data_IF_633032104246
#
_entry.id   IF_633032104246
#
_cell.length_a   1.000
_cell.length_b   1.000
_cell.length_c   1.000
_cell.angle_alpha   90.00
_cell.angle_beta   90.00
_cell.angle_gamma   90.00
#
_symmetry.space_group_name_H-M   'P 1'
#
loop_
_entity.id
_entity.type
_entity.pdbx_description
1 polymer ?
#
# COMPACT_ATOMS: atom_id res chain seq x y z
N UNK A 1 22.64 33.14 60.55
CA UNK A 1 22.40 31.81 59.66
C UNK A 1 20.95 31.50 59.18
N UNK A 2 20.42 31.79 59.05
CA UNK A 2 19.06 31.56 58.55
C UNK A 2 18.75 30.66 57.32
N UNK A 3 17.80 29.33 58.43
CA UNK A 3 17.17 28.19 58.20
C UNK A 3 16.36 28.67 57.02
N UNK A 4 16.24 28.66 56.00
CA UNK A 4 15.05 28.87 54.44
C UNK A 4 14.09 27.47 54.46
N UNK A 5 13.40 27.59 54.33
CA UNK A 5 12.03 27.18 55.10
C UNK A 5 11.68 26.14 54.04
N UNK A 6 10.87 25.01 54.57
CA UNK A 6 9.34 23.97 53.73
C UNK A 6 8.83 25.03 52.91
N UNK A 7 8.46 24.74 51.52
CA UNK A 7 7.90 25.01 50.46
C UNK A 7 6.89 23.55 50.41
N UNK A 8 5.66 23.67 50.54
CA UNK A 8 4.61 22.75 49.85
C UNK A 8 4.89 22.48 48.50
N UNK A 9 4.50 21.27 48.10
CA UNK A 9 4.13 20.70 46.43
C UNK A 9 2.76 21.33 46.53
N UNK A 10 2.41 21.70 45.51
CA UNK A 10 0.82 21.84 44.99
C UNK A 10 0.68 20.76 44.44
N UNK A 11 -0.29 19.94 44.30
CA UNK A 11 -1.26 19.21 43.84
C UNK A 11 -1.69 19.59 42.70
N UNK A 12 -0.81 19.36 41.41
CA UNK A 12 -1.45 19.42 40.29
C UNK A 12 -2.23 18.20 39.67
N UNK A 13 -3.46 18.55 38.85
CA UNK A 13 -4.62 17.85 38.98
C UNK A 13 -4.70 17.05 37.23
N UNK A 14 -4.31 15.90 37.34
CA UNK A 14 -5.20 15.03 36.34
C UNK A 14 -4.29 15.15 34.45
N UNK A 15 -3.14 14.43 34.55
CA UNK A 15 -2.11 13.98 33.47
C UNK A 15 -2.51 12.36 32.78
N UNK A 16 -3.86 12.49 32.76
CA UNK A 16 -4.30 11.43 32.15
C UNK A 16 -5.15 11.67 30.16
N UNK A 17 -5.05 12.68 29.71
CA UNK A 17 -5.61 13.02 28.90
C UNK A 17 -4.52 13.40 27.87
N UNK A 18 -3.53 13.45 27.85
CA UNK A 18 -2.66 13.56 26.61
C UNK A 18 -1.71 12.38 26.24
N UNK A 19 -2.02 11.46 26.72
CA UNK A 19 -1.26 10.00 26.48
C UNK A 19 -1.96 9.31 25.01
N UNK A 20 -3.14 9.29 25.26
CA UNK A 20 -4.31 8.93 24.17
C UNK A 20 -3.91 9.50 22.64
N UNK A 21 -3.78 10.63 22.74
CA UNK A 21 -3.62 11.14 21.18
C UNK A 21 -2.53 10.75 20.82
N UNK A 22 -0.89 10.42 21.38
CA UNK A 22 -0.19 10.10 20.50
C UNK A 22 0.20 8.38 20.38
N UNK A 23 -1.15 7.99 20.35
CA UNK A 23 -1.56 6.73 20.36
C UNK A 23 -2.42 6.59 18.66
N UNK A 24 -2.58 7.55 18.47
CA UNK A 24 -3.70 7.18 17.22
C UNK A 24 -3.17 6.95 15.69
N UNK A 25 -1.77 7.94 15.87
CA UNK A 25 -0.99 7.98 14.45
C UNK A 25 -0.58 7.04 14.38
N UNK A 26 -0.71 5.49 14.28
CA UNK A 26 -0.10 4.37 13.79
C UNK A 26 -1.23 3.01 13.40
N UNK A 27 -2.20 4.16 13.48
CA UNK A 27 -3.42 3.53 12.64
C UNK A 27 -3.72 3.66 11.31
N UNK A 28 -2.97 4.58 10.63
CA UNK A 28 -2.70 4.16 9.04
C UNK A 28 -1.64 3.35 8.54
N UNK A 29 -2.12 2.47 8.19
CA UNK A 29 -1.37 1.54 7.44
C UNK A 29 -1.83 1.82 6.07
N UNK A 30 -0.99 2.61 5.36
CA UNK A 30 -0.59 3.43 4.67
C UNK A 30 -0.25 2.17 3.15
N UNK A 31 -0.61 1.68 2.79
CA UNK A 31 0.07 0.72 1.58
C UNK A 31 0.59 1.73 0.73
N UNK A 32 1.85 1.65 0.34
CA UNK A 32 2.75 2.33 -1.17
C UNK A 32 1.64 2.66 -2.35
N UNK A 33 1.54 4.41 -2.44
CA UNK A 33 0.40 4.58 -3.61
C UNK A 33 0.93 4.21 -4.99
N UNK A 34 0.06 5.02 -5.93
CA UNK A 34 0.98 5.00 -7.44
C UNK A 34 1.91 6.38 -7.67
N UNK A 35 1.27 7.29 -6.94
CA UNK A 35 2.22 8.25 -6.51
C UNK A 35 3.63 8.50 -6.36
N UNK A 36 3.97 7.04 -5.08
CA UNK A 36 4.82 6.65 -4.27
C UNK A 36 5.69 5.94 -5.67
N UNK A 37 5.08 5.33 -5.95
CA UNK A 37 5.88 4.39 -7.43
C UNK A 37 6.43 5.42 -7.95
N UNK A 38 5.72 6.01 -8.99
CA UNK A 38 6.49 7.86 -9.48
C UNK A 38 7.55 7.86 -9.00
N UNK A 39 7.63 8.63 -7.66
CA UNK A 39 8.11 9.12 -7.07
C UNK A 39 9.44 8.66 -6.90
N UNK A 40 9.41 7.16 -6.54
CA UNK A 40 10.71 6.34 -6.44
C UNK A 40 11.41 5.82 -7.45
N UNK A 41 10.70 5.84 -9.13
CA UNK A 41 11.20 5.06 -9.91
C UNK A 41 12.54 5.79 -10.47
N UNK A 42 12.45 7.27 -10.33
CA UNK A 42 14.43 7.45 -11.26
C UNK A 42 15.66 7.00 -9.97
N UNK A 43 14.76 6.80 -8.28
CA UNK A 43 15.93 6.34 -7.26
C UNK A 43 16.09 4.98 -7.39
N UNK A 44 14.95 4.17 -8.03
CA UNK A 44 15.46 3.22 -8.26
C UNK A 44 16.32 2.83 -9.19
N UNK A 45 15.65 3.73 -10.67
CA UNK A 45 16.88 2.91 -11.65
C UNK A 45 18.36 3.93 -11.32
N UNK A 46 18.80 4.76 -10.80
CA UNK A 46 20.02 5.23 -10.22
C UNK A 46 20.79 4.23 -9.57
N UNK A 47 19.94 3.52 -8.44
CA UNK A 47 20.41 2.08 -7.41
C UNK A 47 20.74 1.06 -8.86
N UNK A 48 20.42 0.83 -9.99
CA UNK A 48 19.91 -0.29 -10.92
C UNK A 48 21.30 0.29 -11.95
N UNK A 49 21.40 1.34 -12.16
CA UNK A 49 22.62 2.29 -12.75
C UNK A 49 24.12 1.46 -11.94
N UNK A 50 23.82 1.72 -10.42
CA UNK A 50 24.80 1.40 -9.82
C UNK A 50 25.54 -0.25 -9.77
N UNK A 51 24.24 -1.57 -10.19
CA UNK A 51 24.70 -2.36 -9.88
C UNK A 51 25.20 -2.78 -10.93
N UNK A 52 24.89 -2.13 -12.20
CA UNK A 52 25.64 -2.51 -13.58
C UNK A 52 27.24 -2.31 -13.65
N UNK A 53 27.34 -1.37 -12.69
CA UNK A 53 28.81 -0.37 -12.53
C UNK A 53 29.49 -1.42 -11.83
N UNK A 54 29.01 -2.29 -10.62
CA UNK A 54 29.86 -3.24 -9.75
C UNK A 54 29.67 -4.32 -10.44
N UNK A 55 29.12 -4.69 -11.38
CA UNK A 55 29.07 -5.88 -11.92
C UNK A 55 29.99 -5.87 -13.23
N UNK A 56 30.58 -4.51 -13.18
CA UNK A 56 32.06 -4.52 -14.71
C UNK A 56 31.55 -3.88 -16.10
N UNK A 57 29.89 -3.55 -16.11
CA UNK A 57 29.14 -3.78 -17.22
C UNK A 57 29.31 -2.07 -17.34
N UNK A 58 28.76 -1.15 -18.42
CA UNK A 58 28.93 -0.05 -18.46
C UNK A 58 27.81 0.41 -18.90
N UNK A 59 27.01 1.22 -18.02
CA UNK A 59 25.64 1.57 -18.51
C UNK A 59 25.22 2.83 -19.54
N UNK A 60 26.67 2.89 -20.12
CA UNK A 60 26.46 4.47 -21.09
C UNK A 60 26.10 3.72 -22.58
N UNK A 61 26.18 1.91 -22.62
CA UNK A 61 26.15 0.85 -23.76
C UNK A 61 25.00 0.95 -24.38
N UNK A 62 24.75 1.40 -25.61
CA UNK A 62 23.48 1.36 -26.52
C UNK A 62 22.65 -0.01 -25.98
N UNK A 63 22.84 -0.71 -25.59
CA UNK A 63 21.89 -1.79 -25.08
C UNK A 63 21.93 -1.42 -23.80
N UNK A 64 22.54 -0.90 -22.94
CA UNK A 64 22.00 -0.50 -21.43
C UNK A 64 21.53 0.81 -20.84
N UNK A 65 21.51 1.54 -21.88
CA UNK A 65 20.85 2.80 -21.61
C UNK A 65 19.52 2.88 -20.90
N UNK A 66 18.81 2.02 -21.51
CA UNK A 66 17.11 1.60 -20.56
C UNK A 66 17.12 0.66 -19.60
N UNK A 67 18.08 0.26 -19.21
CA UNK A 67 18.01 -1.24 -18.84
C UNK A 67 17.87 -1.00 -17.07
N UNK A 68 18.65 0.45 -16.88
CA UNK A 68 17.73 1.16 -15.44
C UNK A 68 16.41 1.35 -15.33
N UNK A 69 16.25 1.41 -16.17
CA UNK A 69 14.46 2.22 -16.02
C UNK A 69 13.88 1.08 -16.31
N UNK A 70 13.95 -0.04 -16.92
CA UNK A 70 13.29 -1.30 -17.27
C UNK A 70 13.14 -2.12 -16.16
N UNK A 71 14.57 -2.45 -15.45
CA UNK A 71 14.81 -2.89 -14.23
C UNK A 71 13.88 -2.65 -13.12
N UNK A 72 14.09 -0.99 -13.10
CA UNK A 72 13.00 -0.34 -12.00
C UNK A 72 11.57 -0.56 -12.34
N UNK A 73 10.74 -0.23 -13.31
CA UNK A 73 9.75 -0.83 -13.93
C UNK A 73 8.97 -2.25 -13.31
N UNK A 74 10.49 -3.29 -13.75
CA UNK A 74 10.07 -4.71 -13.38
C UNK A 74 9.87 -4.71 -12.14
N UNK A 75 10.96 -4.20 -11.02
CA UNK A 75 10.81 -4.46 -9.66
C UNK A 75 9.62 -3.94 -9.27
N UNK A 76 8.97 -2.86 -9.72
CA UNK A 76 7.58 -2.32 -9.32
C UNK A 76 6.51 -2.99 -9.27
N UNK A 77 6.43 -3.87 -10.86
CA UNK A 77 5.86 -4.55 -10.88
C UNK A 77 5.27 -6.03 -10.56
N UNK A 78 6.67 -6.55 -9.90
CA UNK A 78 6.85 -7.36 -8.96
C UNK A 78 6.27 -7.36 -7.39
N UNK A 79 6.51 -6.28 -6.97
CA UNK A 79 6.49 -5.84 -5.74
C UNK A 79 4.89 -4.97 -5.67
N UNK A 80 4.16 -5.07 -6.61
CA UNK A 80 2.86 -4.30 -6.90
C UNK A 80 1.87 -4.81 -5.60
N UNK A 81 2.06 -5.99 -5.12
CA UNK A 81 1.38 -6.95 -4.20
C UNK A 81 1.60 -6.67 -2.95
N UNK A 82 2.45 -5.29 -2.37
CA UNK A 82 2.12 -5.26 -1.20
C UNK A 82 1.36 -3.44 -1.15
N UNK A 83 0.58 -3.13 -2.27
CA UNK A 83 0.16 -2.18 -2.42
C UNK A 83 -1.35 -2.75 -2.14
N UNK A 84 -1.21 -4.08 -2.49
CA UNK A 84 -2.86 -4.37 -2.77
C UNK A 84 -3.40 -4.67 -1.35
N UNK A 85 -4.32 -4.39 -0.61
CA UNK A 85 -5.16 -4.80 0.24
C UNK A 85 -5.92 -5.79 -0.49
N UNK A 86 -5.90 -6.96 0.66
CA UNK A 86 -7.11 -8.09 0.41
C UNK A 86 -8.30 -7.94 0.29
N UNK A 87 -8.94 -7.23 1.09
CA UNK A 87 -10.15 -6.30 1.13
C UNK A 87 -11.18 -5.89 -0.36
N UNK A 88 -10.04 -5.65 -1.15
CA UNK A 88 -10.47 -5.15 -2.57
C UNK A 88 -10.31 -6.25 -3.55
N UNK A 89 -9.73 -7.48 -3.05
CA UNK A 89 -9.84 -8.57 -4.47
C UNK A 89 -11.34 -9.52 -3.68
N UNK A 90 -11.49 -9.60 -2.56
CA UNK A 90 -13.02 -10.05 -2.02
C UNK A 90 -14.21 -9.24 -2.95
N UNK A 91 -14.30 -8.17 -3.33
CA UNK A 91 -15.47 -8.43 -3.59
C UNK A 91 -15.11 -8.23 -5.27
N UNK A 92 -13.78 -8.23 -5.91
CA UNK A 92 -13.84 -9.42 -6.97
C UNK A 92 -14.46 -10.36 -7.36
N UNK A 93 -14.17 -11.53 -6.31
CA UNK A 93 -14.76 -12.58 -5.77
C UNK A 93 -16.24 -12.69 -5.60
N UNK A 94 -16.73 -11.81 -4.80
CA UNK A 94 -18.43 -11.83 -5.04
C UNK A 94 -18.82 -11.49 -6.18
N UNK A 95 -17.90 -10.56 -6.66
CA UNK A 95 -18.62 -10.31 -8.27
C UNK A 95 -18.70 -11.48 -9.23
N UNK A 96 -18.02 -11.99 -9.32
CA UNK A 96 -17.55 -13.19 -10.14
C UNK A 96 -18.39 -14.25 -9.87
N UNK A 97 -18.54 -14.35 -8.46
CA UNK A 97 -19.79 -16.13 -7.60
C UNK A 97 -21.15 -15.40 -7.79
N UNK A 98 -21.36 -14.02 -7.77
CA UNK A 98 -22.96 -13.32 -8.34
C UNK A 98 -23.06 -13.69 -9.63
N UNK A 99 -21.70 -13.79 -10.75
CA UNK A 99 -21.97 -13.80 -11.99
C UNK A 99 -22.37 -15.41 -12.72
N UNK A 100 -21.81 -16.18 -11.71
CA UNK A 100 -21.48 -17.46 -11.96
C UNK A 100 -22.78 -18.14 -11.69
N UNK A 101 -23.64 -17.36 -10.73
CA UNK A 101 -24.27 -18.36 -9.95
C UNK A 101 -25.89 -17.00 -10.07
N UNK A 102 -25.75 -15.74 -10.83
CA UNK A 102 -26.83 -15.19 -11.19
C UNK A 102 -27.95 -16.07 -11.38
N UNK A 103 -29.51 -15.70 -11.63
CA UNK A 103 -30.78 -15.89 -11.44
C UNK A 103 -30.63 -16.70 -12.70
N UNK A 104 -30.87 -18.38 -12.92
CA UNK A 104 -31.03 -18.78 -14.00
C UNK A 104 -32.72 -18.09 -15.18
N UNK A 105 -32.36 -17.48 -15.88
CA UNK A 105 -33.53 -17.38 -17.41
C UNK A 105 -34.42 -17.81 -16.99
N UNK A 106 -35.67 -17.86 -16.37
CA UNK A 106 -36.85 -18.81 -16.48
C UNK A 106 -37.31 -18.45 -17.85
N UNK A 107 -36.95 -19.17 -18.75
CA UNK A 107 -37.68 -19.54 -20.38
C UNK A 107 -39.46 -19.83 -20.14
N UNK A 108 -39.72 -18.93 -20.82
CA UNK A 108 -41.46 -19.08 -20.59
C UNK A 108 -41.75 -20.92 -21.01
N UNK A 109 -42.23 -21.17 -20.46
CA UNK A 109 -42.91 -22.62 -20.37
C UNK A 109 -44.33 -22.21 -21.74
N UNK A 110 -43.78 -22.61 -22.86
CA UNK A 110 -45.00 -22.55 -24.08
C UNK A 110 -46.34 -23.58 -22.75
N UNK A 111 -47.23 -22.92 -22.82
CA UNK A 111 -48.02 -24.10 -22.76
C UNK A 111 -48.92 -24.84 -23.64
N UNK A 112 -49.30 -25.82 -23.07
CA UNK A 112 -50.29 -27.10 -23.98
C UNK A 112 -51.40 -26.29 -24.31
N UNK A 113 -50.80 -26.32 -25.80
CA UNK A 113 -52.00 -26.57 -27.23
C UNK A 113 -52.85 -27.81 -26.57
N UNK A 114 -54.29 -27.06 -26.39
CA UNK A 114 -55.24 -27.33 -26.50
C UNK A 114 -56.00 -27.54 -27.66
N UNK A 115 -57.20 -28.55 -28.10
CA UNK A 115 -57.09 -28.83 -29.45
C UNK A 115 -58.22 -28.25 -30.29
#
# INVERSE_FOLDING_TARGET
>A
MLRCGKSARPAEPGAHRAASAVMDSWKEERTRSVEDNEMSLPSLAAAYSTILRGLGEDPQRQGLLKTPWRAATAMQFFTKGYQEKITGDTEKALLIQKWMFGPSDPSPRRGPSDP
#
